data_IF_216490214456
#
_entry.id   IF_216490214456
#
_cell.length_a   1.000
_cell.length_b   1.000
_cell.length_c   1.000
_cell.angle_alpha   90.00
_cell.angle_beta   90.00
_cell.angle_gamma   90.00
#
_symmetry.space_group_name_H-M   'P 1'
#
loop_
_entity.id
_entity.type
_entity.pdbx_description
1 polymer ?
#
# COMPACT_ATOMS: atom_id res chain seq x y z
N UNK A 1 9.17 -17.98 70.00
CA UNK A 1 10.07 -18.01 69.05
C UNK A 1 9.67 -18.98 67.85
N UNK A 2 9.57 -18.71 66.37
CA UNK A 2 8.77 -19.67 65.00
C UNK A 2 7.40 -19.85 64.80
N UNK A 3 7.60 -18.54 64.04
CA UNK A 3 6.43 -18.48 63.32
C UNK A 3 6.68 -17.44 62.01
N UNK A 4 7.69 -17.54 61.61
CA UNK A 4 8.33 -16.66 59.93
C UNK A 4 8.90 -17.12 59.46
N UNK A 5 8.43 -18.05 58.75
CA UNK A 5 9.33 -19.02 57.50
C UNK A 5 8.02 -19.46 56.62
N UNK A 6 6.80 -19.59 56.57
CA UNK A 6 6.07 -19.44 55.41
C UNK A 6 5.46 -18.37 54.16
N UNK A 7 5.54 -17.27 54.68
CA UNK A 7 5.54 -16.17 53.60
C UNK A 7 6.71 -15.89 52.77
N UNK A 8 7.28 -16.43 52.81
CA UNK A 8 8.62 -15.96 51.58
C UNK A 8 8.57 -16.72 50.46
N UNK A 9 7.96 -17.76 50.89
CA UNK A 9 8.18 -18.99 49.73
C UNK A 9 7.11 -18.59 48.45
N UNK A 10 6.17 -18.03 48.96
CA UNK A 10 5.15 -17.68 48.04
C UNK A 10 5.41 -16.38 47.37
N UNK A 11 6.01 -15.31 47.19
CA UNK A 11 6.70 -14.80 46.11
C UNK A 11 7.69 -14.58 45.40
N UNK A 12 8.90 -16.24 46.14
CA UNK A 12 9.58 -16.33 45.03
C UNK A 12 9.38 -17.23 43.86
N UNK A 13 8.38 -17.43 44.07
CA UNK A 13 7.27 -18.58 42.65
C UNK A 13 6.52 -17.15 41.39
N UNK A 14 6.16 -15.84 42.24
CA UNK A 14 5.61 -15.10 41.07
C UNK A 14 6.98 -14.29 40.62
N UNK A 15 7.92 -14.55 41.09
CA UNK A 15 8.97 -13.66 40.30
C UNK A 15 9.68 -15.06 39.13
N UNK A 16 9.57 -15.86 39.17
CA UNK A 16 9.84 -16.79 38.26
C UNK A 16 8.60 -17.30 37.44
N UNK A 17 7.76 -17.20 37.55
CA UNK A 17 6.53 -17.25 36.56
C UNK A 17 6.30 -15.74 35.93
N UNK A 18 7.01 -14.32 36.02
CA UNK A 18 6.54 -13.69 35.30
C UNK A 18 8.06 -12.94 34.45
N UNK A 19 9.04 -14.18 34.60
CA UNK A 19 10.27 -14.43 33.24
C UNK A 19 10.07 -15.54 32.06
N UNK A 20 9.25 -16.27 32.50
CA UNK A 20 8.57 -17.00 31.70
C UNK A 20 7.61 -16.54 30.49
N UNK A 21 8.19 -14.89 30.05
CA UNK A 21 7.54 -14.64 28.77
C UNK A 21 7.77 -15.49 27.75
N UNK A 22 6.72 -15.71 26.72
CA UNK A 22 7.23 -17.04 25.54
C UNK A 22 8.20 -16.04 25.30
N UNK A 23 9.24 -16.71 24.48
CA UNK A 23 10.22 -15.90 24.11
C UNK A 23 9.30 -16.05 22.39
N UNK A 24 9.35 -15.37 21.53
CA UNK A 24 8.47 -14.63 20.63
C UNK A 24 9.45 -15.67 19.61
N UNK A 25 8.56 -16.36 19.35
CA UNK A 25 9.41 -16.92 18.31
C UNK A 25 9.04 -17.00 17.08
N UNK A 26 10.55 -16.14 16.69
CA UNK A 26 10.91 -15.67 15.17
C UNK A 26 10.15 -16.79 14.47
N UNK A 27 8.57 -17.80 14.27
CA UNK A 27 8.26 -17.82 13.67
C UNK A 27 8.82 -17.51 11.73
N UNK A 28 9.17 -18.09 11.34
CA UNK A 28 10.12 -18.16 9.94
C UNK A 28 9.31 -17.59 8.97
N UNK A 29 8.54 -16.24 8.79
CA UNK A 29 8.03 -15.86 7.88
C UNK A 29 8.29 -16.42 6.61
N UNK A 30 7.57 -17.72 6.39
CA UNK A 30 7.77 -17.90 4.89
C UNK A 30 7.05 -16.59 3.91
N UNK A 31 7.90 -16.71 2.99
CA UNK A 31 7.01 -15.57 1.81
C UNK A 31 6.19 -16.43 0.79
N UNK A 32 4.96 -16.21 0.55
CA UNK A 32 4.38 -16.86 -0.44
C UNK A 32 5.06 -16.53 -1.55
N UNK A 33 4.64 -17.88 -2.50
CA UNK A 33 5.24 -17.82 -3.63
C UNK A 33 4.00 -17.07 -4.13
N UNK A 34 4.68 -16.27 -5.53
CA UNK A 34 3.80 -15.01 -5.82
C UNK A 34 4.78 -14.29 -6.64
N UNK A 35 4.17 -13.26 -7.43
CA UNK A 35 5.41 -11.83 -7.51
C UNK A 35 4.42 -10.87 -7.11
N UNK A 36 5.73 -9.78 -7.07
CA UNK A 36 5.90 -8.10 -7.07
C UNK A 36 5.49 -7.68 -7.85
N UNK A 37 4.93 -6.14 -8.31
CA UNK A 37 5.41 -5.19 -9.22
C UNK A 37 6.16 -4.20 -8.89
N UNK A 38 6.83 -3.16 -9.23
CA UNK A 38 7.52 -2.16 -9.06
C UNK A 38 8.42 -0.87 -10.09
N UNK A 39 8.45 -0.12 -9.93
CA UNK A 39 9.02 0.88 -10.57
C UNK A 39 10.63 0.42 -10.65
N UNK A 40 10.70 0.33 -12.04
CA UNK A 40 12.85 0.46 -11.89
C UNK A 40 12.71 1.50 -13.37
N UNK A 41 13.88 2.15 -12.91
CA UNK A 41 14.89 2.53 -13.93
C UNK A 41 14.99 4.27 -13.51
N UNK A 42 15.09 5.65 -14.19
CA UNK A 42 15.78 6.91 -14.16
C UNK A 42 15.06 7.78 -14.98
N UNK A 43 14.64 8.92 -13.80
CA UNK A 43 13.82 9.84 -15.24
C UNK A 43 12.82 9.49 -15.83
N UNK A 44 12.86 10.24 -17.28
CA UNK A 44 12.01 9.88 -18.49
C UNK A 44 11.97 7.89 -18.83
N UNK A 45 13.18 7.61 -17.81
CA UNK A 45 13.14 6.01 -18.74
C UNK A 45 12.69 5.04 -17.78
N UNK A 46 11.44 5.38 -16.68
CA UNK A 46 11.29 4.33 -16.30
C UNK A 46 10.12 3.07 -16.91
N UNK A 47 10.33 1.79 -16.43
CA UNK A 47 8.87 1.07 -16.44
C UNK A 47 8.84 0.59 -15.47
N UNK A 48 7.63 -0.34 -15.95
CA UNK A 48 7.14 -1.23 -14.58
C UNK A 48 7.33 -2.69 -14.86
N UNK A 49 7.78 -2.78 -13.87
CA UNK A 49 8.26 -4.96 -13.79
C UNK A 49 7.62 -5.39 -13.19
N UNK A 50 7.56 -6.84 -13.55
CA UNK A 50 7.20 -7.92 -12.66
C UNK A 50 8.31 -8.86 -12.06
N UNK A 51 8.46 -9.06 -10.87
CA UNK A 51 9.44 -10.33 -10.54
C UNK A 51 8.51 -11.69 -9.55
N UNK A 52 8.99 -12.36 -9.72
CA UNK A 52 7.94 -13.77 -9.49
C UNK A 52 9.52 -13.75 -7.97
N UNK A 53 8.46 -14.13 -6.75
CA UNK A 53 9.25 -13.89 -5.52
C UNK A 53 8.55 -15.56 -4.76
N UNK A 54 9.73 -15.87 -4.11
CA UNK A 54 9.28 -17.10 -3.48
C UNK A 54 10.10 -17.44 -2.00
N UNK A 55 9.87 -18.38 -1.43
CA UNK A 55 10.94 -18.50 0.17
C UNK A 55 11.89 -18.69 -0.28
N UNK A 56 13.26 -18.45 0.46
CA UNK A 56 14.43 -18.69 -0.07
C UNK A 56 15.33 -18.46 -1.15
N UNK A 57 14.59 -16.97 -1.95
CA UNK A 57 14.99 -16.45 -3.39
C UNK A 57 15.85 -15.90 -2.38
N UNK A 58 17.75 -15.84 -3.51
CA UNK A 58 18.24 -14.16 -3.31
C UNK A 58 18.01 -12.98 -4.21
N UNK A 59 18.37 -11.96 -4.05
CA UNK A 59 18.02 -11.27 -4.64
C UNK A 59 18.33 -11.38 -6.32
N UNK A 60 19.24 -11.97 -6.61
CA UNK A 60 19.77 -12.18 -8.07
C UNK A 60 18.83 -13.02 -8.61
N UNK A 61 18.35 -14.13 -7.83
CA UNK A 61 17.16 -15.10 -8.21
C UNK A 61 16.03 -14.42 -7.98
N UNK A 62 15.49 -13.25 -7.64
CA UNK A 62 14.30 -12.53 -7.99
C UNK A 62 14.47 -11.66 -8.74
N UNK A 63 15.66 -11.17 -9.88
CA UNK A 63 15.73 -10.01 -10.25
C UNK A 63 16.08 -10.91 -11.92
N UNK A 64 16.54 -12.44 -11.67
CA UNK A 64 16.89 -13.16 -13.09
C UNK A 64 15.01 -13.44 -13.62
N UNK A 65 14.00 -13.41 -12.58
CA UNK A 65 12.69 -13.59 -13.08
C UNK A 65 11.43 -12.31 -13.42
N UNK A 66 12.71 -10.85 -13.72
CA UNK A 66 12.14 -9.62 -14.02
C UNK A 66 11.27 -9.87 -15.35
N UNK A 67 10.43 -9.44 -15.50
CA UNK A 67 9.62 -8.75 -16.95
C UNK A 67 9.44 -7.91 -16.61
N UNK A 68 9.60 -7.23 -17.80
CA UNK A 68 9.29 -5.20 -18.09
C UNK A 68 7.51 -5.88 -18.55
N UNK A 69 6.81 -4.89 -17.69
CA UNK A 69 5.29 -5.16 -18.18
C UNK A 69 4.75 -3.93 -18.75
N UNK A 70 5.11 -3.02 -18.81
CA UNK A 70 4.65 -1.61 -19.97
C UNK A 70 5.76 -0.52 -19.58
N UNK A 71 6.03 0.33 -20.36
CA UNK A 71 7.18 1.45 -20.27
C UNK A 71 5.86 2.43 -19.11
N UNK A 72 6.56 3.77 -18.73
CA UNK A 72 5.47 4.63 -18.01
C UNK A 72 5.51 6.18 -18.77
N UNK A 73 5.52 5.99 -20.42
CA UNK A 73 5.02 7.24 -20.83
C UNK A 73 6.08 8.16 -20.64
N UNK A 74 5.63 9.29 -21.80
CA UNK A 74 6.81 10.08 -21.88
C UNK A 74 7.17 10.96 -21.38
N UNK A 75 6.51 11.32 -19.97
CA UNK A 75 6.80 12.27 -18.84
C UNK A 75 7.27 11.62 -17.41
N UNK A 76 8.02 9.89 -17.64
CA UNK A 76 8.60 9.20 -16.69
C UNK A 76 8.21 9.08 -15.48
N UNK A 77 6.86 10.01 -14.78
CA UNK A 77 6.71 9.67 -13.89
C UNK A 77 5.60 8.92 -13.36
N UNK A 78 5.28 7.81 -12.32
CA UNK A 78 4.43 6.99 -11.53
C UNK A 78 4.45 6.93 -10.41
N UNK A 79 3.00 6.90 -9.89
CA UNK A 79 2.65 6.88 -8.63
C UNK A 79 2.43 5.27 -8.18
N UNK A 80 3.13 4.51 -7.22
CA UNK A 80 2.82 3.41 -6.70
C UNK A 80 1.76 2.69 -7.11
N UNK A 81 2.07 1.17 -8.00
CA UNK A 81 1.60 0.14 -8.31
C UNK A 81 0.62 -0.80 -7.40
N UNK A 82 -0.63 -0.80 -7.85
CA UNK A 82 -1.12 -1.83 -7.00
C UNK A 82 -1.67 -2.76 -7.88
N UNK A 83 -1.76 -4.21 -7.41
CA UNK A 83 -1.59 -5.56 -8.20
C UNK A 83 -3.73 -5.87 -7.66
N UNK A 84 -4.16 -6.24 -8.69
CA UNK A 84 -5.57 -6.52 -8.38
C UNK A 84 -5.49 -8.38 -7.33
N UNK A 85 -6.70 -8.29 -6.46
CA UNK A 85 -6.28 -9.50 -5.90
C UNK A 85 -6.49 -10.70 -6.75
N UNK A 86 -7.16 -10.70 -7.51
CA UNK A 86 -6.87 -12.07 -8.54
C UNK A 86 -5.37 -11.85 -9.22
N UNK A 87 -4.59 -11.18 -9.02
CA UNK A 87 -3.13 -11.36 -9.67
C UNK A 87 -2.97 -11.00 -10.89
N UNK A 88 -4.06 -10.37 -11.57
CA UNK A 88 -4.35 -10.31 -13.23
C UNK A 88 -4.26 -9.10 -13.39
N UNK A 89 -4.60 -7.77 -12.46
CA UNK A 89 -4.01 -6.58 -13.46
C UNK A 89 -3.01 -6.16 -12.15
N UNK A 90 -2.18 -4.23 -12.79
CA UNK A 90 -1.73 -3.92 -12.25
C UNK A 90 -2.51 -2.57 -12.26
N UNK A 91 -2.77 -1.88 -11.42
CA UNK A 91 -3.46 -0.51 -11.73
C UNK A 91 -1.99 0.32 -11.08
N UNK A 92 -2.11 1.54 -11.90
CA UNK A 92 -0.89 3.06 -11.69
C UNK A 92 -1.40 4.07 -11.93
N UNK A 93 -0.56 5.51 -12.14
CA UNK A 93 -0.76 6.32 -12.67
C UNK A 93 0.87 7.02 -13.44
N UNK A 94 0.41 7.38 -14.39
CA UNK A 94 1.59 8.46 -15.81
C UNK A 94 1.20 9.82 -14.89
N UNK A 95 2.31 10.30 -15.03
CA UNK A 95 2.69 11.82 -15.17
C UNK A 95 1.96 12.48 -16.77
N UNK A 96 1.45 13.58 -16.76
CA UNK A 96 0.61 14.20 -17.58
C UNK A 96 1.60 15.42 -18.10
N UNK A 97 2.41 15.67 -17.36
CA UNK A 97 3.86 16.42 -17.48
C UNK A 97 4.82 15.84 -17.07
N UNK A 98 5.88 16.33 -17.87
CA UNK A 98 7.25 16.18 -17.22
C UNK A 98 7.75 17.40 -16.39
N UNK A 99 8.59 17.45 -15.32
CA UNK A 99 9.19 18.57 -14.96
C UNK A 99 10.40 18.30 -13.93
N UNK A 100 11.78 19.10 -14.37
CA UNK A 100 12.81 19.03 -13.81
C UNK A 100 12.27 18.60 -11.82
N UNK A 101 11.21 19.18 -11.30
CA UNK A 101 11.34 19.64 -9.95
C UNK A 101 10.72 18.32 -9.74
N UNK A 102 12.02 17.57 -9.53
CA UNK A 102 11.82 16.11 -8.32
C UNK A 102 12.61 15.35 -8.94
N UNK A 103 12.51 14.27 -8.13
CA UNK A 103 13.47 12.96 -8.46
C UNK A 103 12.74 12.04 -9.36
N UNK A 104 13.64 12.13 -10.79
CA UNK A 104 12.32 11.60 -11.64
C UNK A 104 11.85 12.59 -13.53
N UNK A 105 12.10 13.59 -13.46
CA UNK A 105 11.54 14.00 -14.53
C UNK A 105 9.65 14.65 -13.89
N UNK A 106 9.56 14.53 -12.98
CA UNK A 106 8.21 14.52 -12.47
C UNK A 106 8.17 15.19 -10.73
N UNK A 107 6.84 16.04 -10.86
CA UNK A 107 6.51 16.22 -9.72
C UNK A 107 5.90 15.38 -9.09
N UNK A 108 5.75 14.22 -8.27
CA UNK A 108 4.93 12.99 -7.77
C UNK A 108 3.82 14.06 -6.79
N UNK A 109 4.02 14.74 -6.43
CA UNK A 109 2.99 16.06 -5.79
C UNK A 109 2.10 16.69 -6.62
N UNK A 110 2.31 16.92 -7.96
CA UNK A 110 1.22 17.51 -9.03
C UNK A 110 -0.05 17.04 -8.76
N UNK A 111 -0.93 16.41 -8.02
CA UNK A 111 -1.92 15.63 -8.20
C UNK A 111 -2.89 15.67 -8.73
N UNK A 112 -3.28 16.93 -9.42
CA UNK A 112 -4.06 16.85 -10.60
C UNK A 112 -3.66 17.08 -11.94
N UNK A 113 -2.48 16.30 -12.08
CA UNK A 113 -1.37 15.87 -13.08
C UNK A 113 -1.28 14.07 -13.58
N UNK A 114 -1.83 14.05 -13.30
CA UNK A 114 -1.91 12.21 -12.97
C UNK A 114 -3.35 11.54 -13.91
N UNK A 115 -2.95 10.53 -14.94
CA UNK A 115 -4.22 9.92 -14.93
C UNK A 115 -3.75 8.10 -14.81
N UNK A 116 -4.72 7.57 -14.31
CA UNK A 116 -4.81 6.21 -14.14
C UNK A 116 -4.84 5.09 -14.80
N UNK A 117 -4.19 3.98 -15.53
CA UNK A 117 -3.97 2.83 -15.94
C UNK A 117 -4.11 1.75 -15.47
N UNK A 118 -4.52 0.74 -15.96
CA UNK A 118 -4.37 -0.56 -15.76
C UNK A 118 -3.73 -1.54 -16.85
N UNK A 119 -2.86 -2.19 -16.23
CA UNK A 119 -1.82 -2.78 -17.50
C UNK A 119 -2.45 -5.05 -16.94
N UNK A 120 -2.80 -5.43 -18.25
CA UNK A 120 -2.11 -7.13 -17.55
C UNK A 120 -1.75 -7.77 -17.41
N UNK A 121 -1.28 -8.33 -16.33
CA UNK A 121 -0.03 -9.05 -15.84
C UNK A 121 0.07 -10.77 -16.10
N UNK A 122 -1.15 -11.63 -15.53
CA UNK A 122 -1.01 -13.08 -15.95
C UNK A 122 -0.93 -13.33 -17.04
N UNK A 123 -0.18 -12.50 -18.13
CA UNK A 123 -0.07 -13.54 -19.33
C UNK A 123 1.22 -12.37 -19.97
N UNK A 124 1.25 -12.87 -21.05
CA UNK A 124 2.12 -12.65 -22.49
C UNK A 124 2.76 -10.47 -22.01
N UNK A 125 4.18 -10.58 -21.77
CA UNK A 125 4.49 -9.12 -21.98
C UNK A 125 5.84 -9.10 -22.59
N UNK A 126 5.81 -7.89 -22.65
CA UNK A 126 5.31 -6.63 -22.21
C UNK A 126 3.70 -6.46 -23.15
N UNK A 127 3.05 -5.51 -22.44
CA UNK A 127 1.62 -4.89 -22.71
C UNK A 127 1.42 -3.76 -23.02
N UNK A 128 0.40 -3.34 -23.70
CA UNK A 128 0.14 -1.78 -23.82
C UNK A 128 -1.10 -1.67 -22.61
N UNK A 129 -0.95 -0.44 -21.65
CA UNK A 129 -1.92 -0.52 -20.94
C UNK A 129 -2.56 0.16 -21.31
N UNK A 130 -3.90 0.08 -20.29
CA UNK A 130 -5.29 0.75 -20.96
C UNK A 130 -5.43 1.72 -19.66
N UNK A 131 -5.85 3.22 -20.37
CA UNK A 131 -6.46 4.33 -19.85
C UNK A 131 -7.65 4.11 -19.15
N UNK A 132 -7.42 4.51 -17.60
CA UNK A 132 -9.15 4.36 -17.09
C UNK A 132 -9.55 6.42 -17.25
N UNK A 133 -9.16 6.86 -16.55
CA UNK A 133 -9.47 8.33 -16.37
C UNK A 133 -8.21 9.11 -15.35
N UNK A 134 -8.32 10.12 -15.11
CA UNK A 134 -8.34 11.41 -14.30
C UNK A 134 -8.03 11.10 -13.08
N UNK A 135 -6.54 11.48 -12.59
CA UNK A 135 -6.62 10.58 -11.06
C UNK A 135 -5.22 10.16 -10.60
N UNK A 136 -4.99 9.97 -9.47
CA UNK A 136 -3.90 9.56 -8.98
C UNK A 136 -4.10 8.32 -7.40
N UNK A 137 -3.10 7.34 -7.06
CA UNK A 137 -2.81 6.69 -6.43
C UNK A 137 -4.14 5.82 -6.32
N UNK A 138 -3.99 4.91 -7.37
CA UNK A 138 -4.77 3.82 -7.18
C UNK A 138 -5.03 2.75 -6.40
N UNK A 139 -6.41 1.54 -6.44
CA UNK A 139 -6.53 1.06 -4.92
C UNK A 139 -7.52 0.22 -5.97
N UNK A 140 -7.28 -1.11 -5.16
CA UNK A 140 -8.35 -2.53 -6.06
C UNK A 140 -9.38 -2.65 -4.92
N UNK A 141 -10.50 -2.62 -5.15
CA UNK A 141 -11.58 -3.04 -4.31
C UNK A 141 -11.88 -4.44 -3.57
N UNK A 142 -12.39 -4.46 -2.87
CA UNK A 142 -12.59 -6.32 -2.15
C UNK A 142 -13.16 -6.66 -2.87
N UNK A 143 -14.10 -6.77 -4.13
CA UNK A 143 -14.12 -7.12 -5.36
C UNK A 143 -13.59 -7.56 -5.95
N UNK A 144 -12.24 -7.53 -6.02
CA UNK A 144 -10.85 -7.62 -7.17
C UNK A 144 -10.63 -9.05 -7.36
N UNK A 145 -11.44 -9.75 -6.30
CA UNK A 145 -11.16 -11.97 -6.67
C UNK A 145 -12.67 -12.15 -7.85
N UNK A 146 -13.44 -10.91 -8.75
CA UNK A 146 -14.50 -10.98 -9.05
C UNK A 146 -14.03 -10.83 -10.64
N UNK A 147 -14.72 -11.20 -11.86
CA UNK A 147 -15.29 -10.82 -13.47
C UNK A 147 -15.41 -9.41 -13.08
N UNK A 148 -16.02 -8.87 -12.78
CA UNK A 148 -16.40 -7.29 -12.77
C UNK A 148 -15.84 -6.63 -11.19
N UNK A 149 -14.77 -5.88 -11.42
CA UNK A 149 -14.28 -5.14 -10.11
C UNK A 149 -13.90 -3.54 -9.90
N UNK A 150 -14.00 -3.66 -8.90
CA UNK A 150 -14.16 -2.01 -7.97
C UNK A 150 -12.67 -1.50 -8.37
N UNK A 151 -11.90 -0.52 -9.29
CA UNK A 151 -11.23 0.30 -9.25
C UNK A 151 -11.18 1.56 -8.73
N UNK A 152 -10.72 2.36 -7.10
CA UNK A 152 -10.91 3.08 -6.55
C UNK A 152 -9.33 3.91 -7.06
N UNK A 153 -9.39 5.77 -6.87
CA UNK A 153 -8.39 6.39 -7.38
C UNK A 153 -9.03 7.71 -7.38
N UNK A 154 -8.14 8.99 -6.87
CA UNK A 154 -7.82 9.86 -5.79
C UNK A 154 -8.33 11.29 -6.97
N UNK A 155 -8.99 12.11 -6.85
CA UNK A 155 -9.02 12.93 -8.13
C UNK A 155 -8.63 14.34 -7.24
N UNK A 156 -8.16 15.36 -7.81
CA UNK A 156 -7.34 16.83 -7.21
C UNK A 156 -8.17 18.16 -7.72
N UNK A 157 -8.08 17.29 -9.22
CA UNK A 157 -8.92 19.06 -9.80
C UNK A 157 -10.01 19.22 -9.37
N UNK A 158 -10.10 20.43 -8.47
CA UNK A 158 -11.55 21.02 -7.83
C UNK A 158 -11.45 20.10 -6.14
N UNK A 159 -12.43 19.65 -5.81
CA UNK A 159 -12.63 19.01 -4.85
C UNK A 159 -12.04 17.99 -4.42
N UNK A 160 -11.09 17.79 -3.02
CA UNK A 160 -10.67 16.35 -2.73
C UNK A 160 -11.45 15.30 -2.62
N UNK A 161 -11.24 14.25 -3.54
CA UNK A 161 -12.14 12.99 -3.47
C UNK A 161 -11.70 11.57 -3.99
N UNK A 162 -12.30 10.62 -3.44
CA UNK A 162 -12.34 9.15 -3.86
C UNK A 162 -13.12 9.10 -4.71
N UNK A 163 -12.51 8.40 -6.08
CA UNK A 163 -13.73 8.36 -7.34
C UNK A 163 -13.75 6.56 -7.20
N UNK A 164 -14.54 6.29 -8.18
CA UNK A 164 -14.75 4.37 -8.45
C UNK A 164 -14.80 4.84 -9.51
N UNK A 165 -14.91 3.26 -10.49
CA UNK A 165 -14.99 2.64 -11.13
C UNK A 165 -15.12 1.07 -11.38
N UNK A 166 -16.30 0.40 -12.34
CA UNK A 166 -15.94 -0.68 -12.50
C UNK A 166 -15.37 -1.45 -13.73
N UNK A 167 -14.72 -2.38 -13.81
CA UNK A 167 -13.98 -2.65 -14.67
C UNK A 167 -14.31 -4.36 -15.14
N UNK A 168 -14.27 -5.03 -16.24
CA UNK A 168 -14.43 -6.44 -16.35
C UNK A 168 -13.24 -6.87 -17.05
N UNK A 169 -12.93 -8.15 -16.53
CA UNK A 169 -11.75 -9.34 -17.05
C UNK A 169 -11.12 -9.16 -18.29
N UNK A 170 -11.95 -7.98 -19.12
CA UNK A 170 -10.76 -7.30 -20.48
C UNK A 170 -10.22 -6.06 -20.34
N UNK A 171 -10.52 -5.51 -19.01
CA UNK A 171 -10.01 -4.13 -18.60
C UNK A 171 -10.86 -2.92 -19.39
N UNK A 172 -12.28 -3.40 -19.62
CA UNK A 172 -13.33 -2.45 -20.01
C UNK A 172 -14.09 -1.95 -18.94
N UNK A 173 -14.25 -0.44 -18.66
CA UNK A 173 -15.10 0.40 -18.04
C UNK A 173 -16.59 -0.08 -18.23
N UNK A 174 -17.26 -1.15 -17.48
CA UNK A 174 -18.57 -1.51 -17.33
C UNK A 174 -19.58 -0.84 -16.48
N UNK A 175 -19.03 -0.16 -15.79
CA UNK A 175 -19.90 1.50 -14.62
C UNK A 175 -18.57 2.47 -14.84
N UNK A 176 -19.44 4.05 -15.23
CA UNK A 176 -18.75 4.73 -15.28
C UNK A 176 -18.05 5.44 -13.90
N UNK A 177 -17.34 6.39 -13.78
CA UNK A 177 -16.86 7.01 -12.76
C UNK A 177 -17.75 7.43 -11.49
N UNK A 178 -18.13 7.60 -10.35
CA UNK A 178 -18.49 8.19 -9.25
C UNK A 178 -17.71 8.16 -8.28
N UNK A 179 -18.49 9.04 -7.38
CA UNK A 179 -17.37 9.64 -6.30
C UNK A 179 -17.89 8.63 -4.90
N UNK A 180 -17.19 8.60 -4.53
CA UNK A 180 -16.93 7.85 -2.85
C UNK A 180 -17.29 8.34 -1.97
N UNK A 181 -16.73 9.15 -2.06
CA UNK A 181 -16.76 10.21 -1.23
C UNK A 181 -15.38 11.79 -0.76
N UNK A 182 -15.47 12.52 0.11
CA UNK A 182 -14.82 13.91 -0.43
C UNK A 182 -14.22 13.82 0.98
N UNK A 183 -12.74 13.96 0.94
CA UNK A 183 -12.08 14.34 1.86
C UNK A 183 -11.80 15.74 2.64
N UNK A 184 -11.50 16.21 3.79
CA UNK A 184 -11.47 17.43 4.25
C UNK A 184 -10.05 18.01 4.12
N UNK A 185 -10.53 19.11 3.57
CA UNK A 185 -9.63 20.18 2.80
C UNK A 185 -8.68 21.01 3.77
N UNK A 186 -8.89 21.17 5.20
CA UNK A 186 -8.64 21.85 6.25
C UNK A 186 -7.05 20.99 6.37
N UNK A 187 -5.57 21.50 6.34
CA UNK A 187 -4.47 20.88 6.33
C UNK A 187 -4.33 19.86 5.42
N UNK A 188 -5.10 19.73 4.39
CA UNK A 188 -4.69 18.54 3.33
C UNK A 188 -3.67 18.58 2.81
N UNK A 189 -2.47 17.32 2.28
CA UNK A 189 -1.21 17.97 1.78
C UNK A 189 -1.17 16.50 0.91
N UNK A 190 -2.30 16.09 0.13
CA UNK A 190 -1.99 15.48 -0.98
C UNK A 190 -1.75 14.23 -1.14
N UNK A 191 -2.03 12.89 -0.51
CA UNK A 191 -1.95 11.63 -0.80
C UNK A 191 -3.63 11.32 0.02
N UNK A 192 -4.12 10.48 -1.03
CA UNK A 192 -5.29 9.67 -0.64
C UNK A 192 -5.16 8.19 -1.23
N UNK A 193 -5.58 7.08 -0.69
CA UNK A 193 -5.75 5.88 -0.67
C UNK A 193 -6.91 5.33 0.08
N UNK A 194 -7.54 4.69 -1.14
CA UNK A 194 -9.16 4.47 -0.72
C UNK A 194 -8.73 3.07 -0.24
N UNK A 195 -9.66 2.31 0.81
CA UNK A 195 -9.85 0.85 1.79
C UNK A 195 -10.58 0.50 0.67
N UNK A 196 -10.12 -1.25 0.45
CA UNK A 196 -10.58 -2.00 -0.53
C UNK A 196 -12.07 -2.48 -0.37
N UNK A 197 -12.73 -2.05 0.64
CA UNK A 197 -13.76 -2.59 1.30
C UNK A 197 -15.40 -0.60 0.97
N UNK A 198 -14.23 -0.03 0.47
CA UNK A 198 -14.91 1.66 0.09
C UNK A 198 -15.13 2.29 1.12
N UNK A 199 -15.03 1.86 2.19
CA UNK A 199 -15.70 2.58 3.49
C UNK A 199 -14.94 3.69 4.39
N UNK A 200 -13.46 3.86 3.60
CA UNK A 200 -13.09 5.05 4.19
C UNK A 200 -11.90 5.36 3.26
N UNK A 201 -11.04 6.35 3.46
CA UNK A 201 -9.80 6.68 2.52
C UNK A 201 -8.63 6.59 3.67
N UNK A 202 -7.34 6.19 3.72
CA UNK A 202 -6.47 7.18 3.88
C UNK A 202 -5.67 8.29 3.75
N UNK A 203 -5.39 9.30 4.48
CA UNK A 203 -5.00 10.54 3.61
C UNK A 203 -3.54 11.30 5.05
N UNK A 204 -3.05 12.04 3.77
CA UNK A 204 -2.14 12.62 4.68
C UNK A 204 -2.78 14.06 4.93
N UNK A 205 -2.74 14.15 6.14
CA UNK A 205 -2.82 15.92 6.97
C UNK A 205 -2.08 16.51 7.98
N UNK A 206 -1.65 17.19 7.50
CA UNK A 206 -0.62 18.13 8.58
C UNK A 206 0.56 17.30 9.16
N UNK A 207 1.61 16.99 8.30
CA UNK A 207 2.77 15.89 8.39
C UNK A 207 2.06 14.61 9.00
N UNK A 208 0.85 14.66 9.10
CA UNK A 208 0.38 12.59 9.58
C UNK A 208 -0.44 11.99 8.63
N UNK A 209 -0.66 10.56 8.92
CA UNK A 209 -1.45 10.22 8.02
C UNK A 209 -2.87 9.73 8.95
N UNK A 210 -3.83 10.11 8.61
CA UNK A 210 -5.40 10.04 8.97
C UNK A 210 -6.18 8.99 7.96
N UNK A 211 -7.02 8.02 8.52
CA UNK A 211 -8.46 7.81 8.24
C UNK A 211 -9.20 8.67 8.13
N UNK A 212 -10.13 8.88 7.02
CA UNK A 212 -11.62 9.53 7.15
C UNK A 212 -12.46 8.33 6.19
N UNK A 213 -13.62 8.50 7.04
CA UNK A 213 -14.74 7.35 6.97
C UNK A 213 -15.74 8.01 6.24
N UNK A 214 -16.31 7.31 5.34
CA UNK A 214 -17.15 7.76 4.38
C UNK A 214 -18.40 6.85 4.67
N UNK A 215 -18.45 5.80 5.08
CA UNK A 215 -19.79 5.05 5.68
C UNK A 215 -18.95 4.20 6.95
N UNK A 216 -20.55 3.30 7.71
CA UNK A 216 -20.00 2.40 8.64
C UNK A 216 -19.88 3.24 10.44
N UNK A 217 -19.61 2.88 11.28
CA UNK A 217 -19.73 3.50 12.47
C UNK A 217 -18.70 4.62 12.87
N UNK A 218 -17.43 4.86 11.79
CA UNK A 218 -16.45 5.78 12.35
C UNK A 218 -16.98 7.15 11.34
N UNK A 219 -18.14 7.02 10.38
CA UNK A 219 -18.62 7.67 9.21
C UNK A 219 -18.58 9.28 9.79
N UNK A 220 -17.83 10.08 9.47
CA UNK A 220 -17.31 11.24 9.00
C UNK A 220 -16.13 11.75 9.96
N UNK A 221 -15.90 10.56 10.65
CA UNK A 221 -14.55 10.84 11.57
C UNK A 221 -13.23 11.08 11.06
N UNK A 222 -12.66 11.74 11.30
CA UNK A 222 -11.27 11.33 11.10
C UNK A 222 -9.96 11.30 12.17
N UNK A 223 -9.25 10.04 11.96
CA UNK A 223 -8.55 8.92 12.79
C UNK A 223 -7.50 8.94 12.80
N UNK A 224 -6.58 9.84 13.71
CA UNK A 224 -5.36 9.87 13.51
C UNK A 224 -4.75 8.30 13.50
N UNK A 225 -3.82 8.20 12.59
CA UNK A 225 -3.71 7.09 12.45
C UNK A 225 -1.49 7.13 13.16
N UNK A 226 -0.71 7.95 12.76
CA UNK A 226 0.33 8.37 13.09
C UNK A 226 1.52 9.21 11.89
N UNK A 227 2.32 10.15 12.41
CA UNK A 227 3.30 10.63 11.43
C UNK A 227 3.92 9.89 10.69
N UNK A 228 3.73 10.48 9.50
CA UNK A 228 4.24 10.19 8.31
C UNK A 228 3.76 10.32 6.68
N UNK A 229 3.70 9.67 6.26
CA UNK A 229 3.39 10.24 4.37
C UNK A 229 3.09 8.68 3.64
N UNK A 230 2.42 8.78 2.14
CA UNK A 230 2.38 7.61 0.92
C UNK A 230 1.23 6.42 2.04
N UNK A 231 0.19 6.90 2.64
CA UNK A 231 -0.72 5.78 3.18
C UNK A 231 -0.92 4.91 2.39
N UNK A 232 -0.88 3.48 2.57
CA UNK A 232 -1.61 2.17 2.05
C UNK A 232 -2.55 1.97 2.94
N UNK A 233 -3.36 0.59 2.31
CA UNK A 233 -4.50 0.46 3.20
C UNK A 233 -4.65 -1.52 2.92
N UNK A 234 -4.55 -2.31 3.96
CA UNK A 234 -4.32 -3.45 3.32
C UNK A 234 -5.51 -4.03 3.08
N UNK A 235 -5.64 -5.67 2.60
CA UNK A 235 -6.74 -5.92 1.14
C UNK A 235 -7.90 -6.45 2.21
N UNK A 236 -7.52 -6.37 3.66
CA UNK A 236 -8.84 -7.06 4.60
C UNK A 236 -9.69 -5.54 5.28
N UNK A 237 -8.84 -4.49 4.72
CA UNK A 237 -9.38 -2.85 4.84
C UNK A 237 -8.73 -2.40 6.49
N UNK A 238 -8.19 -3.44 6.97
CA UNK A 238 -8.17 -3.67 8.93
C UNK A 238 -6.88 -2.95 8.96
N UNK A 239 -5.78 -2.44 8.33
CA UNK A 239 -4.56 -1.96 8.57
C UNK A 239 -4.28 -1.03 7.10
N UNK A 240 -3.92 0.41 8.15
CA UNK A 240 -3.03 1.98 7.09
C UNK A 240 -1.33 1.34 7.84
N UNK A 241 -0.94 0.86 6.29
CA UNK A 241 0.67 1.52 6.27
C UNK A 241 0.57 2.44 5.95
N UNK A 242 2.35 3.20 6.46
CA UNK A 242 2.68 4.18 5.81
C UNK A 242 4.24 4.21 5.97
N UNK A 243 4.90 5.44 5.06
CA UNK A 243 6.18 5.23 5.46
C UNK A 243 6.51 6.21 7.32
N UNK A 244 7.99 5.72 7.53
CA UNK A 244 8.23 5.58 9.28
C UNK A 244 7.81 4.16 9.66
N UNK A 245 7.43 2.80 9.26
CA UNK A 245 8.04 1.81 9.88
C UNK A 245 6.37 1.25 10.46
N UNK A 246 5.35 1.93 10.86
CA UNK A 246 3.94 1.99 11.44
C UNK A 246 2.97 0.94 10.63
N UNK A 247 2.28 0.36 11.66
CA UNK A 247 1.01 0.19 10.92
C UNK A 247 -0.35 0.02 11.96
N UNK A 248 -1.30 0.63 11.27
CA UNK A 248 -2.43 1.40 12.74
C UNK A 248 -3.44 0.47 12.44
N UNK A 249 -4.02 -0.09 12.97
CA UNK A 249 -5.53 -0.91 12.73
C UNK A 249 -6.57 0.69 12.37
N UNK A 250 -7.26 0.62 10.98
CA UNK A 250 -7.96 1.95 10.31
C UNK A 250 -8.77 2.77 11.10
N UNK A 251 -9.25 2.00 12.54
CA UNK A 251 -10.11 2.56 13.10
C UNK A 251 -9.05 3.34 14.59
N UNK A 252 -8.28 2.95 14.52
CA UNK A 252 -6.97 3.68 15.38
C UNK A 252 -6.83 2.83 16.94
N UNK A 253 -7.65 1.74 16.75
CA UNK A 253 -7.70 1.05 18.26
C UNK A 253 -6.81 -0.35 18.57
N UNK A 254 -5.46 -0.11 17.86
CA UNK A 254 -4.33 -0.59 17.28
C UNK A 254 -3.37 -0.34 16.73
N UNK A 255 -1.83 -0.33 17.36
CA UNK A 255 -0.75 0.21 16.83
C UNK A 255 0.40 -1.29 16.78
N UNK A 256 0.78 -1.05 15.84
CA UNK A 256 2.23 -2.28 15.71
C UNK A 256 3.31 -1.53 15.10
N UNK A 257 4.87 -1.78 14.91
CA UNK A 257 5.77 -1.56 14.17
C UNK A 257 5.54 -2.83 13.24
N UNK A 258 5.65 -2.42 11.80
CA UNK A 258 5.63 -3.34 10.58
C UNK A 258 7.22 -3.84 10.54
N UNK A 259 8.01 -3.95 11.29
CA UNK A 259 9.08 -4.70 10.90
C UNK A 259 10.24 -4.27 10.01
N UNK A 260 10.84 -4.77 9.63
CA UNK A 260 11.95 -4.38 8.56
C UNK A 260 11.40 -3.20 8.09
N UNK A 261 11.37 -2.37 7.40
CA UNK A 261 10.96 -1.31 6.31
C UNK A 261 11.64 -0.13 5.91
N UNK A 262 11.61 0.25 4.35
CA UNK A 262 12.29 1.43 4.26
C UNK A 262 10.81 2.85 4.31
N UNK A 263 11.78 3.97 4.51
CA UNK A 263 11.43 5.18 4.46
C UNK A 263 10.14 5.00 3.50
N UNK A 264 10.14 4.42 2.11
CA UNK A 264 9.04 4.38 1.01
C UNK A 264 8.54 3.18 0.35
N UNK A 265 7.52 3.03 0.25
CA UNK A 265 6.81 2.16 -0.37
C UNK A 265 6.79 1.76 -2.09
N UNK A 266 7.00 0.92 -2.79
CA UNK A 266 7.03 1.20 -4.68
C UNK A 266 6.63 0.09 -5.21
N UNK A 267 5.79 -1.12 -4.24
CA UNK A 267 5.14 -1.95 -4.64
C UNK A 267 4.61 -2.94 -3.80
N UNK A 268 3.70 -3.69 -3.85
CA UNK A 268 3.07 -4.91 -3.33
C UNK A 268 2.72 -6.09 -4.05
N UNK A 269 2.77 -7.19 -3.56
CA UNK A 269 1.83 -8.39 -3.21
C UNK A 269 0.48 -8.05 -3.28
N UNK A 270 0.00 -9.09 -4.54
CA UNK A 270 -1.67 -8.77 -5.04
C UNK A 270 -2.41 -9.42 -3.90
N UNK A 271 -2.16 -10.06 -2.62
CA UNK A 271 -2.47 -9.96 -1.61
C UNK A 271 -2.67 -8.54 0.05
N UNK A 272 -1.84 -7.64 -1.00
CA UNK A 272 -0.90 -6.69 -0.07
C UNK A 272 -1.20 -7.07 1.71
N UNK A 273 -0.36 -8.22 1.90
CA UNK A 273 0.38 -8.71 3.10
C UNK A 273 2.05 -8.06 2.78
N UNK A 274 2.40 -8.29 1.42
CA UNK A 274 3.93 -7.62 1.10
C UNK A 274 3.88 -6.29 0.49
N UNK A 275 4.67 -5.44 0.95
CA UNK A 275 5.33 -4.46 0.40
C UNK A 275 6.58 -4.11 -0.10
N UNK A 276 6.98 -3.71 -1.02
CA UNK A 276 8.99 -3.23 -1.32
C UNK A 276 8.52 -2.01 -1.31
N UNK A 277 10.12 -1.85 -0.38
CA UNK A 277 10.38 -0.72 0.02
C UNK A 277 11.51 -0.24 -0.08
N UNK A 278 12.15 1.05 -0.21
CA UNK A 278 13.36 1.48 -0.67
C UNK A 278 14.11 2.26 0.67
N UNK A 279 15.21 1.37 0.99
CA UNK A 279 15.88 2.24 2.32
C UNK A 279 17.17 3.29 1.65
N UNK A 280 17.13 4.54 1.96
CA UNK A 280 18.38 5.47 1.79
C UNK A 280 19.83 4.09 2.15
N UNK A 281 20.24 4.23 0.92
CA UNK A 281 21.44 2.96 0.46
C UNK A 281 20.57 1.49 0.32
N UNK A 282 20.92 1.19 -1.30
CA UNK A 282 21.25 0.10 -1.63
C UNK A 282 20.30 -1.17 -1.30
N UNK A 283 19.11 -1.53 -0.39
CA UNK A 283 18.44 -2.43 -0.39
C UNK A 283 17.04 -2.60 -0.72
N UNK A 284 16.93 -3.29 -0.99
CA UNK A 284 14.73 -3.37 -1.24
C UNK A 284 14.74 -4.53 0.01
N UNK A 285 13.66 -3.84 1.09
CA UNK A 285 13.09 -4.48 2.12
C UNK A 285 11.84 -4.58 1.97
N UNK A 286 11.33 -5.74 2.35
CA UNK A 286 9.66 -6.20 1.84
C UNK A 286 9.11 -6.68 3.74
N UNK A 287 8.30 -5.63 3.62
CA UNK A 287 7.24 -5.37 4.94
C UNK A 287 6.56 -6.56 5.09
N UNK A 288 5.88 -6.74 6.31
CA UNK A 288 4.55 -7.62 6.49
C UNK A 288 3.47 -6.24 7.09
N UNK A 289 2.02 -6.48 6.27
CA UNK A 289 0.82 -6.05 6.59
C UNK A 289 -0.17 -7.39 7.56
N UNK A 290 0.86 -7.82 8.52
CA UNK A 290 0.09 -8.59 9.35
C UNK A 290 0.17 -8.45 11.12
N UNK A 291 -0.73 -8.99 11.86
CA UNK A 291 -0.14 -9.31 13.12
C UNK A 291 0.80 -9.97 12.96
N UNK A 292 1.44 -9.74 14.09
CA UNK A 292 2.36 -10.93 14.70
C UNK A 292 2.17 -10.95 16.46
#
# INVERSE_FOLDING_TARGET
>A
MKTTAKKIRLLFWICLAILSLPAYSQDKILLPHGFVTYSRGENYNRVICRAEIAPGMTYEQIHATERVICEKGEFGGDITTQISFDGKWVAFARSLQGTDDGSGGNNYADFDKWDIYIARVDGDLPVTPIRIGHGFFPSWGDDSREKIKTLYYSRCDGEKRVCKVKIDDKGNIVEKESVVGKIPEEGYEGFIFAAPNGQFAAYRKSGAVYTYWFEGPNKGKAILMTGGCHPHVTADSRWVYHANRNAVRSDGSARGEAGAGGLYHYGSSNDMNWFVTRTEGDNTIINKGRES
#
